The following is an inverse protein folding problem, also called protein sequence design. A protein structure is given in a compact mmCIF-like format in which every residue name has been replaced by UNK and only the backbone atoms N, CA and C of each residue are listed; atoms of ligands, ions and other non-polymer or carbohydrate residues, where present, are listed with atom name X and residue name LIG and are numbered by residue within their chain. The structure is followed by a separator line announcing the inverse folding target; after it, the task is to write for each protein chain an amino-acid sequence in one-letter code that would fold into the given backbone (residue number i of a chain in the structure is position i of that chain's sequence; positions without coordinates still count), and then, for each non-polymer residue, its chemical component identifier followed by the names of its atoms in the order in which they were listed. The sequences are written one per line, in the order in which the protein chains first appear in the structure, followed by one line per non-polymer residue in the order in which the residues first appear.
data_IF_192847723380
#
_entry.id   IF_192847723380
#
_cell.length_a   1.000
_cell.length_b   1.000
_cell.length_c   1.000
_cell.angle_alpha   90.00
_cell.angle_beta   90.00
_cell.angle_gamma   90.00
#
_symmetry.space_group_name_H-M   'P 1'
#
loop_
_entity.id
_entity.type
_entity.pdbx_description
1 polymer ?
#
# COMPACT_ATOMS: atom_id res chain seq x y z
N UNK A 1 -17.19 -7.08 -1.28
CA UNK A 1 -16.18 -7.06 -1.59
C UNK A 1 -15.34 -7.11 -2.43
N UNK A 2 -14.94 -8.32 -3.06
CA UNK A 2 -14.59 -8.35 -4.19
C UNK A 2 -14.79 -7.85 -5.27
N UNK A 3 -16.28 -7.68 -5.73
CA UNK A 3 -17.03 -6.39 -6.61
C UNK A 3 -16.08 -5.36 -6.63
N UNK A 4 -15.76 -5.06 -5.29
CA UNK A 4 -15.28 -3.42 -5.25
C UNK A 4 -13.57 -3.74 -5.58
N UNK A 5 -12.92 -4.72 -5.48
CA UNK A 5 -11.81 -4.86 -5.14
C UNK A 5 -11.48 -5.10 -7.04
N UNK A 6 -12.35 -5.35 -7.57
CA UNK A 6 -12.18 -5.77 -9.44
C UNK A 6 -12.34 -4.65 -9.63
N UNK A 7 -13.51 -3.73 -9.57
CA UNK A 7 -13.86 -2.14 -10.24
C UNK A 7 -12.78 -1.43 -9.99
N UNK A 8 -11.99 -1.44 -8.43
CA UNK A 8 -10.64 -0.66 -8.08
C UNK A 8 -9.60 -0.92 -9.38
N UNK A 9 -8.77 -2.49 -9.13
CA UNK A 9 -8.40 -3.07 -10.50
C UNK A 9 -8.73 -2.13 -11.96
N UNK A 10 -9.76 -2.48 -12.37
CA UNK A 10 -10.36 -1.61 -13.53
C UNK A 10 -10.32 -0.43 -13.82
N UNK A 11 -9.96 0.53 -12.51
CA UNK A 11 -9.63 1.86 -12.47
C UNK A 11 -8.31 2.10 -12.57
N UNK A 12 -7.09 1.09 -12.39
CA UNK A 12 -5.37 1.62 -12.67
C UNK A 12 -5.48 1.95 -14.45
N UNK A 13 -4.59 3.11 -14.18
CA UNK A 13 -4.57 3.93 -15.22
C UNK A 13 -3.16 3.57 -16.32
N UNK A 14 -1.73 3.47 -15.17
CA UNK A 14 -0.63 2.88 -15.30
C UNK A 14 -0.32 1.73 -16.49
N UNK A 15 0.61 1.43 -16.92
CA UNK A 15 0.90 0.41 -17.35
C UNK A 15 1.85 -0.51 -16.66
N UNK A 16 1.33 -1.55 -16.92
CA UNK A 16 2.19 -2.88 -16.73
C UNK A 16 3.41 -3.03 -17.19
N UNK A 17 4.56 -2.28 -17.13
CA UNK A 17 5.62 -2.14 -17.57
C UNK A 17 7.02 -1.90 -16.98
N UNK A 18 6.87 -1.72 -15.80
CA UNK A 18 8.26 -2.26 -15.01
C UNK A 18 8.11 -2.99 -13.99
N UNK A 19 9.79 -2.98 -13.79
CA UNK A 19 10.22 -4.08 -12.78
C UNK A 19 9.05 -3.78 -11.26
N UNK A 20 8.60 -4.87 -10.66
CA UNK A 20 8.07 -4.22 -9.70
C UNK A 20 8.52 -5.36 -8.57
N UNK A 21 8.74 -4.67 -7.48
CA UNK A 21 9.62 -5.87 -6.45
C UNK A 21 8.98 -6.49 -5.32
N UNK A 22 7.31 -6.08 -5.39
CA UNK A 22 6.42 -6.80 -4.38
C UNK A 22 6.48 -6.40 -3.02
N UNK A 23 7.24 -6.50 -2.41
CA UNK A 23 8.32 -6.53 -1.24
C UNK A 23 8.66 -5.11 -0.97
N UNK A 24 8.78 -4.22 -1.55
CA UNK A 24 9.64 -2.97 -1.58
C UNK A 24 9.16 -1.87 -0.33
N UNK A 25 9.55 -2.57 0.95
CA UNK A 25 9.98 -1.81 2.12
C UNK A 25 10.93 -1.74 3.04
N UNK A 26 11.08 -1.17 4.00
CA UNK A 26 12.40 -0.71 4.43
C UNK A 26 12.94 -2.06 4.86
N UNK A 27 12.56 -3.09 5.43
CA UNK A 27 13.17 -4.13 6.06
C UNK A 27 13.45 -4.73 4.86
N UNK A 28 13.52 -4.82 3.79
CA UNK A 28 14.10 -5.33 2.60
C UNK A 28 14.73 -4.35 1.94
N UNK A 29 15.64 -3.45 2.15
CA UNK A 29 16.43 -2.27 2.07
C UNK A 29 17.81 -2.43 2.86
N UNK A 30 18.71 -2.74 2.01
CA UNK A 30 19.95 -2.79 3.07
C UNK A 30 20.92 -1.50 2.92
N UNK A 31 21.65 -0.99 3.66
CA UNK A 31 22.86 -0.04 3.26
C UNK A 31 23.79 -1.08 3.26
N UNK A 32 24.68 -0.88 2.28
CA UNK A 32 26.02 -1.31 2.10
C UNK A 32 27.28 -0.03 1.56
N UNK A 33 27.99 0.50 2.32
CA UNK A 33 28.97 1.45 1.95
C UNK A 33 27.81 2.37 1.71
N UNK A 34 28.06 3.36 0.71
CA UNK A 34 27.43 4.40 0.05
C UNK A 34 26.12 4.24 -0.37
N UNK A 35 25.70 2.73 -0.75
CA UNK A 35 25.45 2.37 -1.83
C UNK A 35 23.41 1.69 -1.34
N UNK A 36 22.56 1.16 -2.00
CA UNK A 36 21.35 0.84 -1.46
C UNK A 36 21.00 -0.27 -2.27
N UNK A 37 20.62 -1.41 -1.48
CA UNK A 37 20.73 -2.97 -2.15
C UNK A 37 19.26 -3.22 -1.69
N UNK A 38 18.64 -3.72 -2.33
CA UNK A 38 17.22 -4.55 -2.24
C UNK A 38 17.28 -6.03 -2.04
N UNK A 39 16.85 -7.02 -1.28
CA UNK A 39 17.02 -8.11 -1.09
C UNK A 39 15.45 -8.83 -1.44
N UNK A 40 15.09 -10.38 -1.09
CA UNK A 40 13.84 -10.74 -1.28
C UNK A 40 13.17 -10.60 -2.48
N UNK A 41 13.69 -10.65 -3.95
CA UNK A 41 13.31 -10.23 -4.78
C UNK A 41 12.18 -11.55 -5.82
N UNK A 42 12.34 -12.51 -4.79
CA UNK A 42 11.86 -13.95 -5.56
C UNK A 42 10.30 -13.43 -6.29
N UNK A 43 10.11 -12.44 -5.87
CA UNK A 43 8.18 -12.54 -6.50
C UNK A 43 8.48 -11.13 -7.09
N UNK A 44 9.64 -10.90 -7.41
CA UNK A 44 9.27 -9.87 -8.65
C UNK A 44 8.37 -9.84 -9.64
N UNK A 45 8.06 -9.07 -10.27
CA UNK A 45 7.74 -9.08 -12.09
C UNK A 45 7.30 -7.72 -12.49
N UNK A 46 6.68 -7.99 -13.64
CA UNK A 46 6.47 -6.72 -14.69
C UNK A 46 5.52 -5.91 -14.03
N UNK A 47 4.98 -4.92 -13.71
CA UNK A 47 4.07 -4.74 -13.34
C UNK A 47 3.70 -2.98 -13.29
N UNK A 48 2.66 -2.36 -12.12
CA UNK A 48 2.42 -1.19 -12.28
C UNK A 48 3.45 -0.36 -11.02
N UNK A 49 4.20 0.90 -11.49
CA UNK A 49 5.60 0.83 -10.99
C UNK A 49 4.23 1.84 -9.77
N UNK A 50 3.92 2.08 -9.66
CA UNK A 50 3.04 2.75 -8.03
C UNK A 50 2.73 1.72 -7.11
N UNK A 51 3.27 0.36 -7.33
CA UNK A 51 2.39 -0.45 -6.29
C UNK A 51 4.06 -0.36 -5.28
N UNK A 52 5.34 -0.64 -5.58
CA UNK A 52 6.52 -0.47 -5.00
C UNK A 52 6.27 0.64 -3.72
N UNK A 53 5.92 1.82 -4.63
CA UNK A 53 6.09 3.30 -4.39
C UNK A 53 5.20 3.34 -3.17
N UNK A 54 3.95 2.56 -3.44
CA UNK A 54 2.50 2.50 -2.24
C UNK A 54 3.25 1.66 -0.89
N UNK A 55 3.68 0.18 -1.19
CA UNK A 55 4.70 -0.11 -0.79
C UNK A 55 5.86 0.35 0.60
N UNK A 56 6.06 1.27 -0.22
CA UNK A 56 7.59 1.71 0.60
C UNK A 56 6.89 3.29 1.32
N UNK A 57 5.94 4.07 0.62
CA UNK A 57 5.43 4.66 1.91
C UNK A 57 4.49 4.70 2.88
N UNK A 58 3.23 3.40 2.78
CA UNK A 58 2.80 3.16 3.46
C UNK A 58 3.05 1.74 3.98
N UNK A 59 4.06 1.46 4.13
CA UNK A 59 4.08 0.54 5.20
C UNK A 59 4.26 0.36 6.72
N UNK A 60 3.48 -1.02 7.16
CA UNK A 60 2.63 -1.08 8.25
C UNK A 60 3.67 -1.11 9.33
N UNK A 61 5.31 -1.19 8.74
CA UNK A 61 6.13 -2.05 9.58
C UNK A 61 6.69 -0.32 10.23
N UNK A 62 6.66 0.37 9.95
CA UNK A 62 7.70 1.85 9.69
C UNK A 62 6.34 2.79 9.44
N UNK A 63 6.15 3.42 10.61
CA UNK A 63 5.27 4.76 10.98
C UNK A 63 5.95 5.78 10.62
N UNK A 64 6.31 6.30 9.34
CA UNK A 64 6.34 7.49 8.87
C UNK A 64 5.35 9.02 8.59
N UNK A 65 5.80 10.29 9.37
CA UNK A 65 5.02 11.17 9.18
C UNK A 65 4.55 11.59 8.15
N UNK A 66 3.42 12.37 8.10
CA UNK A 66 2.67 12.69 6.70
C UNK A 66 3.69 13.52 5.70
N UNK A 67 4.84 14.69 6.65
CA UNK A 67 5.96 15.34 5.53
C UNK A 67 6.84 14.23 4.95
N UNK A 68 7.18 13.14 5.52
CA UNK A 68 8.33 12.23 4.64
C UNK A 68 7.52 11.38 3.81
N UNK A 69 6.18 10.61 4.12
CA UNK A 69 5.11 10.51 2.84
C UNK A 69 5.09 11.37 1.87
N UNK A 70 5.12 12.66 2.16
CA UNK A 70 4.97 13.59 1.10
C UNK A 70 5.97 13.74 0.26
N UNK A 71 7.05 13.76 0.83
CA UNK A 71 8.37 13.93 -0.15
C UNK A 71 8.95 13.08 -0.62
N UNK A 72 9.27 11.67 -0.26
CA UNK A 72 8.92 10.70 -1.13
C UNK A 72 8.46 10.35 -2.10
N UNK A 73 6.66 10.79 -2.32
CA UNK A 73 5.71 10.74 -3.59
C UNK A 73 6.16 11.84 -4.53
N UNK A 74 6.11 13.34 -3.75
CA UNK A 74 7.34 14.04 -4.32
C UNK A 74 8.12 14.03 -5.49
N UNK A 75 9.44 13.80 -4.62
CA UNK A 75 10.68 13.44 -5.64
C UNK A 75 10.35 12.21 -6.48
N UNK A 76 9.71 10.92 -6.34
CA UNK A 76 9.02 10.52 -7.29
C UNK A 76 8.55 10.65 -8.34
N UNK A 77 7.43 11.94 -8.02
CA UNK A 77 6.58 12.34 -9.11
C UNK A 77 7.20 12.86 -10.06
N UNK A 78 8.17 13.91 -9.24
CA UNK A 78 9.28 14.99 -9.94
C UNK A 78 10.55 14.08 -11.04
N UNK A 79 11.07 13.09 -10.46
CA UNK A 79 11.83 12.44 -11.20
C UNK A 79 11.36 11.50 -12.25
N UNK A 80 9.53 11.70 -12.23
CA UNK A 80 8.94 10.46 -13.45
C UNK A 80 8.00 11.40 -14.41
N UNK A 81 7.97 12.94 -14.22
CA UNK A 81 7.38 13.67 -14.61
C UNK A 81 6.98 13.96 -16.19
N UNK A 82 8.42 13.45 -16.70
CA UNK A 82 8.43 13.62 -18.19
C UNK A 82 7.48 12.45 -19.09
N UNK A 83 7.24 11.69 -18.30
CA UNK A 83 6.97 9.93 -18.89
C UNK A 83 5.40 9.38 -17.99
N UNK A 84 5.28 10.12 -16.79
CA UNK A 84 3.43 9.94 -16.25
C UNK A 84 2.91 11.20 -15.74
N UNK A 85 2.00 11.53 -16.04
CA UNK A 85 0.82 12.24 -15.59
C UNK A 85 0.83 11.98 -14.10
N UNK A 86 0.80 13.44 -13.43
CA UNK A 86 0.71 12.97 -11.97
C UNK A 86 -0.66 12.74 -10.98
N UNK A 87 -1.51 13.09 -12.18
CA UNK A 87 -2.90 12.38 -11.66
C UNK A 87 -3.37 10.95 -11.67
N UNK A 88 -2.80 10.38 -13.22
CA UNK A 88 -2.67 8.93 -12.84
C UNK A 88 -1.84 8.36 -12.07
N UNK A 89 -0.62 8.73 -12.08
CA UNK A 89 0.50 8.46 -10.84
C UNK A 89 -0.55 8.12 -9.34
N UNK A 90 -1.20 9.68 -9.07
CA UNK A 90 -2.10 9.72 -7.48
C UNK A 90 -2.71 8.58 -7.86
N UNK A 91 -3.80 8.69 -8.98
CA UNK A 91 -4.98 7.20 -8.65
C UNK A 91 -4.60 5.98 -8.40
N UNK A 92 -3.50 5.71 -8.82
CA UNK A 92 -2.75 4.37 -9.18
C UNK A 92 -2.50 3.68 -7.78
N UNK A 93 -1.33 5.08 -7.21
CA UNK A 93 -0.94 5.13 -6.11
C UNK A 93 -1.59 5.06 -4.93
N UNK A 94 -2.81 5.70 -4.87
CA UNK A 94 -3.80 5.49 -3.83
C UNK A 94 -4.91 4.04 -3.81
N UNK A 95 -4.69 3.18 -5.16
CA UNK A 95 -5.90 2.41 -5.61
C UNK A 95 -5.21 1.58 -4.83
N UNK A 96 -3.52 1.60 -4.41
CA UNK A 96 -2.66 0.12 -4.75
C UNK A 96 -2.14 0.23 -3.26
N UNK A 97 -2.19 1.34 -2.92
CA UNK A 97 -2.07 1.64 -1.25
C UNK A 97 -3.38 1.05 -0.88
N UNK A 98 -4.19 0.77 -0.87
CA UNK A 98 -5.66 0.86 0.03
C UNK A 98 -5.68 -0.65 -0.38
N UNK A 99 -6.00 -1.51 -1.52
CA UNK A 99 -5.91 -2.73 -1.97
C UNK A 99 -4.50 -3.85 -1.43
N UNK A 100 -3.36 -3.16 -1.06
CA UNK A 100 -2.13 -3.72 -0.38
C UNK A 100 -2.45 -3.68 1.04
N UNK A 101 -2.52 -2.43 1.64
CA UNK A 101 -2.98 -2.62 3.32
C UNK A 101 -4.44 -3.19 3.50
N UNK A 102 -5.38 -3.75 2.34
CA UNK A 102 -6.06 -4.67 2.63
C UNK A 102 -5.99 -6.37 2.79
N UNK A 103 -5.08 -6.54 1.73
CA UNK A 103 -4.41 -7.72 1.49
C UNK A 103 -3.60 -8.09 2.57
N UNK A 104 -2.49 -6.94 3.48
CA UNK A 104 -1.48 -6.83 4.99
C UNK A 104 -2.74 -7.48 5.73
N UNK A 105 -3.94 -7.18 5.82
CA UNK A 105 -4.60 -7.15 7.24
C UNK A 105 -4.93 -9.20 7.08
N UNK A 106 -5.32 -8.83 5.72
CA UNK A 106 -5.76 -10.41 6.10
C UNK A 106 -4.41 -11.55 6.26
N UNK A 107 -3.35 -11.39 5.38
CA UNK A 107 -1.94 -11.98 5.99
C UNK A 107 -1.98 -12.04 7.08
N UNK A 108 -1.79 -10.79 7.98
CA UNK A 108 -0.96 -11.08 9.08
C UNK A 108 -2.50 -11.54 10.29
N UNK A 109 -3.94 -11.13 9.95
CA UNK A 109 -4.97 -12.19 10.48
C UNK A 109 -4.61 -13.74 10.20
N UNK A 110 -4.49 -14.42 8.95
CA UNK A 110 -4.17 -15.72 8.32
C UNK A 110 -2.72 -16.05 9.64
N UNK A 111 -2.15 -15.18 9.32
CA UNK A 111 -0.58 -15.42 10.12
C UNK A 111 -1.05 -16.13 11.78
N UNK A 112 -1.55 -15.25 12.28
CA UNK A 112 -2.11 -15.33 13.54
C UNK A 112 -2.86 -16.43 13.84
N UNK A 113 -3.84 -16.99 13.34
CA UNK A 113 -5.14 -17.61 13.56
C UNK A 113 -4.14 -19.25 13.24
N UNK A 114 -3.71 -19.43 11.65
CA UNK A 114 -2.79 -20.11 11.40
C UNK A 114 -2.00 -20.69 12.13
N UNK A 115 -0.94 -19.65 11.98
CA UNK A 115 0.54 -19.78 12.15
C UNK A 115 0.97 -19.49 14.07
N UNK A 116 -0.53 -19.41 14.65
CA UNK A 116 0.14 -18.43 15.96
C UNK A 116 1.05 -17.27 15.65
N UNK A 117 1.09 -16.91 14.91
CA UNK A 117 2.42 -15.54 14.83
C UNK A 117 1.47 -14.42 15.30
N UNK A 118 0.66 -14.34 16.52
CA UNK A 118 0.04 -13.37 17.14
C UNK A 118 0.81 -11.48 16.81
N UNK A 119 2.25 -11.84 16.92
CA UNK A 119 2.90 -10.45 16.95
C UNK A 119 2.53 -9.42 15.74
N UNK A 120 1.68 -9.83 14.78
CA UNK A 120 1.45 -9.14 13.38
C UNK A 120 0.17 -8.48 13.63
N UNK A 121 -0.67 -8.82 14.80
CA UNK A 121 -2.03 -8.33 14.78
C UNK A 121 -1.55 -6.76 15.43
N UNK A 122 -0.80 -6.79 15.99
CA UNK A 122 -0.52 -4.96 16.48
C UNK A 122 0.15 -3.68 15.70
N UNK A 123 -0.06 -4.73 14.17
CA UNK A 123 0.07 -3.85 13.11
C UNK A 123 -1.20 -3.48 12.28
N UNK A 124 -2.39 -4.19 12.21
CA UNK A 124 -3.63 -4.18 11.78
C UNK A 124 -4.30 -2.52 12.35
N UNK A 125 -4.16 -2.22 13.18
CA UNK A 125 -4.69 -0.72 13.84
C UNK A 125 -3.81 0.09 12.44
N UNK A 126 -2.75 -0.11 12.30
CA UNK A 126 -2.13 1.23 11.43
C UNK A 126 -2.66 1.13 10.45
N UNK A 127 -2.40 -0.55 9.42
CA UNK A 127 -3.04 -0.79 8.33
C UNK A 127 -4.08 -0.04 8.16
N UNK A 128 -5.28 0.03 8.91
CA UNK A 128 -6.73 0.40 8.73
C UNK A 128 -6.33 2.02 8.95
N UNK A 129 -5.53 2.71 9.58
CA UNK A 129 -5.53 4.12 9.59
C UNK A 129 -4.60 4.56 8.08
N UNK A 130 -3.49 3.25 7.52
CA UNK A 130 -3.42 3.92 6.11
C UNK A 130 -4.55 3.70 5.34
N UNK A 131 -5.53 2.68 4.88
CA UNK A 131 -6.53 2.94 4.33
C UNK A 131 -7.26 4.14 4.66
N UNK A 132 -7.74 4.67 5.69
CA UNK A 132 -8.75 5.74 5.81
C UNK A 132 -7.76 7.35 5.48
N UNK A 133 -6.95 7.18 5.53
CA UNK A 133 -5.95 7.99 5.08
C UNK A 133 -6.13 8.11 3.53
N UNK A 134 -5.93 7.06 2.77
CA UNK A 134 -6.45 7.03 1.43
C UNK A 134 -7.90 7.11 0.65
N UNK A 135 -8.49 6.44 1.39
CA UNK A 135 -10.31 6.37 0.98
C UNK A 135 -10.85 8.01 1.16
N UNK A 136 -10.06 8.53 2.51
CA UNK A 136 -10.96 9.54 2.66
C UNK A 136 -11.19 11.08 1.89
N UNK A 137 -10.55 11.30 0.77
CA UNK A 137 -11.29 12.30 0.10
C UNK A 137 -11.16 11.97 -1.59
N UNK A 138 -11.09 10.70 -1.83
CA UNK A 138 -11.48 10.03 -3.11
C UNK A 138 -12.51 9.20 -3.56
N UNK A 139 -13.65 9.90 -4.22
CA UNK A 139 -14.66 9.31 -4.50
C UNK A 139 -14.58 7.91 -4.94
N UNK A 140 -13.84 7.39 -5.59
CA UNK A 140 -13.23 6.29 -6.41
C UNK A 140 -14.11 5.14 -5.03
N UNK A 141 -13.48 5.43 -4.16
CA UNK A 141 -13.85 4.39 -2.68
C UNK A 141 -14.70 4.73 -1.79
N UNK A 142 -15.92 5.55 -2.15
CA UNK A 142 -17.02 5.61 -2.09
C UNK A 142 -17.77 4.07 -1.52
N UNK A 143 -17.68 3.54 -2.39
CA UNK A 143 -18.62 2.10 -2.36
C UNK A 143 -17.89 1.32 -1.71
N UNK A 144 -16.19 0.83 -1.39
CA UNK A 144 -15.37 0.16 -0.85
C UNK A 144 -15.60 0.78 0.69
N UNK A 145 -15.67 2.22 1.02
CA UNK A 145 -15.64 3.33 2.26
C UNK A 145 -17.11 2.47 2.96
N UNK A 146 -18.17 2.60 2.27
CA UNK A 146 -19.43 1.77 2.80
C UNK A 146 -19.46 0.55 3.53
N UNK A 147 -18.72 -0.21 2.30
CA UNK A 147 -18.39 -1.80 2.92
C UNK A 147 -17.65 -2.02 3.81
N UNK A 148 -16.69 -0.85 4.60
CA UNK A 148 -15.41 -1.22 5.09
C UNK A 148 -16.76 -0.94 6.26
N UNK A 149 -16.70 0.41 6.46
CA UNK A 149 -18.09 1.09 7.42
C UNK A 149 -18.80 0.11 8.08
N UNK A 150 -19.26 -0.91 7.07
CA UNK A 150 -20.51 -1.71 7.62
C UNK A 150 -19.94 -2.80 8.23
N UNK A 151 -19.17 -3.63 7.75
CA UNK A 151 -18.86 -4.92 8.23
C UNK A 151 -17.71 -4.87 9.25
N UNK A 152 -16.70 -3.81 9.23
CA UNK A 152 -15.16 -3.81 10.00
C UNK A 152 -15.95 -2.06 10.99
N UNK A 153 -16.45 -2.24 11.64
CA UNK A 153 -16.66 -0.94 12.62
C UNK A 153 -15.60 -0.51 13.36
N UNK A 154 -15.27 1.00 13.77
CA UNK A 154 -14.46 1.16 14.04
C UNK A 154 -13.56 0.81 15.30
N UNK A 155 -14.67 0.15 16.17
CA UNK A 155 -14.15 -0.37 17.50
C UNK A 155 -13.28 -1.72 16.67
N UNK A 156 -13.43 -2.43 15.47
CA UNK A 156 -12.91 -3.74 15.04
C UNK A 156 -11.74 -3.22 14.74
N UNK A 157 -11.54 -1.99 14.05
CA UNK A 157 -10.14 -1.60 13.40
C UNK A 157 -9.22 -1.15 14.32
N UNK A 158 -9.16 -0.41 15.76
CA UNK A 158 -9.21 0.33 16.74
C UNK A 158 -8.60 -1.37 17.90
N UNK A 159 -9.10 -1.91 17.74
CA UNK A 159 -8.33 -3.53 18.80
C UNK A 159 -6.72 -2.86 19.09
N UNK A 160 -6.30 -2.93 20.64
CA UNK A 160 -5.13 -3.12 20.53
C UNK A 160 -4.58 -4.53 21.54
#
# INVERSE_FOLDING_TARGET
INKQIKFLISNLNLKNDTFVHRDFHVSNLMKYKKKLATIDTQDALIGNRAYDLASLIDDVRFKSNKKLKDRIYNYYAKLNNKKINKVTLLNDFEILSVLRNMKIIGIFTRLAIRDNKTKYLKLIPYSWKLIELRIKNNEIFHNLKSLLDLNFPKKIRNLK
#
